data_IF_269665087161
#
_entry.id   IF_269665087161
#
_cell.length_a   1.000
_cell.length_b   1.000
_cell.length_c   1.000
_cell.angle_alpha   90.00
_cell.angle_beta   90.00
_cell.angle_gamma   90.00
#
_symmetry.space_group_name_H-M   'P 1'
#
loop_
_entity.id
_entity.type
_entity.pdbx_description
1 polymer ?
#
# COMPACT_ATOMS: atom_id res chain seq x y z
N UNK A 1 48.02 3.67 -9.93
CA UNK A 1 46.98 4.31 -9.23
C UNK A 1 46.38 5.68 -9.93
N UNK A 2 47.59 6.40 -10.10
CA UNK A 2 47.55 7.10 -11.05
C UNK A 2 47.45 7.31 -12.44
N UNK A 3 47.78 5.96 -12.95
CA UNK A 3 47.35 5.49 -14.44
C UNK A 3 45.90 5.67 -14.76
N UNK A 4 45.24 4.83 -13.70
CA UNK A 4 43.45 4.51 -13.18
C UNK A 4 42.90 6.05 -13.34
N UNK A 5 43.23 6.79 -12.60
CA UNK A 5 42.75 8.23 -12.65
C UNK A 5 43.14 9.01 -13.79
N UNK A 6 43.99 9.28 -14.62
CA UNK A 6 44.20 9.54 -15.78
C UNK A 6 43.46 9.35 -16.78
N UNK A 7 43.15 8.07 -16.88
CA UNK A 7 42.29 7.51 -17.71
C UNK A 7 41.15 7.40 -17.79
N UNK A 8 40.66 7.22 -16.18
CA UNK A 8 38.72 7.83 -16.19
C UNK A 8 39.08 9.03 -16.76
N UNK A 9 39.59 10.24 -15.86
CA UNK A 9 39.68 11.63 -16.39
C UNK A 9 39.27 11.62 -18.19
N UNK A 10 40.33 11.24 -18.77
CA UNK A 10 40.30 10.83 -20.10
C UNK A 10 38.37 10.66 -20.91
N UNK A 11 38.05 9.56 -20.14
CA UNK A 11 37.10 8.61 -20.39
C UNK A 11 35.86 9.65 -20.42
N UNK A 12 35.93 10.12 -19.24
CA UNK A 12 34.86 11.10 -18.65
C UNK A 12 34.77 12.56 -19.92
N UNK A 13 36.22 13.16 -19.93
CA UNK A 13 36.00 14.08 -21.20
C UNK A 13 35.65 13.70 -22.55
N UNK A 14 35.60 12.32 -22.89
CA UNK A 14 35.26 11.52 -24.01
C UNK A 14 33.72 11.64 -24.05
N UNK A 15 33.39 10.98 -22.95
CA UNK A 15 31.60 10.92 -23.16
C UNK A 15 31.07 12.10 -22.84
N UNK A 16 31.34 13.35 -22.65
CA UNK A 16 30.95 14.69 -22.74
C UNK A 16 30.18 15.05 -24.05
N UNK A 17 31.44 14.45 -24.95
CA UNK A 17 31.71 14.36 -26.37
C UNK A 17 30.54 13.67 -27.34
N UNK A 18 30.71 12.88 -26.66
CA UNK A 18 29.74 11.71 -27.48
C UNK A 18 28.24 12.20 -26.97
N UNK A 19 27.83 12.08 -25.55
CA UNK A 19 26.89 12.50 -25.08
C UNK A 19 26.70 13.64 -25.14
N UNK A 20 26.41 14.72 -25.87
CA UNK A 20 26.04 16.18 -25.06
C UNK A 20 24.73 15.95 -24.81
N UNK A 21 24.59 16.90 -23.84
CA UNK A 21 23.28 17.10 -23.48
C UNK A 21 22.20 18.01 -24.97
N UNK A 22 20.86 17.45 -24.77
CA UNK A 22 20.12 18.01 -26.25
C UNK A 22 19.73 19.32 -25.93
N UNK A 23 19.71 20.43 -26.24
CA UNK A 23 19.36 21.48 -26.26
C UNK A 23 17.68 21.54 -26.96
N UNK A 24 17.58 21.40 -25.83
CA UNK A 24 15.66 21.33 -25.83
C UNK A 24 14.96 22.99 -25.80
N UNK A 25 14.26 23.29 -26.55
CA UNK A 25 14.07 24.68 -26.37
C UNK A 25 12.71 24.84 -25.20
N UNK A 26 12.62 25.62 -24.47
CA UNK A 26 11.81 25.57 -22.73
C UNK A 26 10.22 25.03 -22.73
N UNK A 27 9.83 25.67 -24.45
CA UNK A 27 8.43 24.72 -24.46
C UNK A 27 8.30 23.32 -24.84
N UNK A 28 9.11 23.14 -25.34
CA UNK A 28 9.28 21.34 -25.76
C UNK A 28 9.43 20.75 -24.19
N UNK A 29 10.70 21.32 -23.42
CA UNK A 29 10.53 20.92 -21.94
C UNK A 29 9.00 21.09 -21.27
N UNK A 30 8.38 21.96 -21.16
CA UNK A 30 7.63 21.77 -20.82
C UNK A 30 6.34 20.88 -21.09
N UNK A 31 6.35 20.09 -21.89
CA UNK A 31 5.42 19.47 -22.64
C UNK A 31 6.40 17.81 -21.76
N UNK A 32 7.06 17.73 -20.85
CA UNK A 32 7.46 16.68 -20.35
C UNK A 32 7.96 17.02 -18.82
N UNK A 33 7.67 17.86 -18.47
CA UNK A 33 7.55 18.67 -17.28
C UNK A 33 5.87 17.91 -16.56
N UNK A 34 6.32 16.94 -15.54
CA UNK A 34 5.10 16.41 -14.89
C UNK A 34 4.71 17.90 -14.45
N UNK A 35 3.14 17.73 -14.97
CA UNK A 35 2.49 18.96 -14.32
C UNK A 35 2.34 18.83 -12.57
N UNK A 36 3.09 19.88 -12.16
CA UNK A 36 2.97 20.63 -10.86
C UNK A 36 1.64 20.01 -9.70
N UNK A 37 0.55 19.63 -10.53
CA UNK A 37 -0.78 18.67 -10.05
C UNK A 37 -0.38 17.62 -9.64
N UNK A 38 0.88 16.84 -9.64
CA UNK A 38 0.90 15.93 -9.23
C UNK A 38 1.18 16.14 -7.36
N UNK A 39 1.14 17.08 -7.11
CA UNK A 39 1.44 17.62 -5.29
C UNK A 39 0.33 17.80 -4.71
N UNK A 40 -0.98 17.75 -5.17
CA UNK A 40 -2.68 18.10 -4.65
C UNK A 40 -2.77 16.27 -4.94
N UNK A 41 -2.49 15.32 -4.01
CA UNK A 41 -3.22 13.76 -3.66
C UNK A 41 -3.17 14.62 -2.22
N UNK A 42 -4.80 14.48 -1.70
CA UNK A 42 -5.14 14.75 -0.77
C UNK A 42 -4.41 13.69 0.31
N UNK A 43 -3.74 14.33 1.54
CA UNK A 43 -2.97 13.55 2.46
C UNK A 43 -4.43 13.31 3.54
N UNK A 44 -4.50 12.16 3.40
CA UNK A 44 -5.82 11.62 4.65
C UNK A 44 -5.20 11.27 5.90
N UNK A 45 -5.59 11.85 6.83
CA UNK A 45 -5.53 11.09 8.15
C UNK A 45 -6.48 10.76 9.08
N UNK A 46 -5.99 9.98 10.10
CA UNK A 46 -7.23 9.08 11.14
C UNK A 46 -8.50 9.71 11.27
N UNK A 47 -8.43 11.03 11.19
CA UNK A 47 -9.62 12.24 11.28
C UNK A 47 -10.82 12.01 10.14
N UNK A 48 -10.51 11.81 9.28
CA UNK A 48 -11.12 11.96 7.86
C UNK A 48 -12.17 10.76 8.02
N UNK A 49 -11.85 9.67 8.58
CA UNK A 49 -12.70 8.36 8.48
C UNK A 49 -14.17 8.52 10.21
N UNK A 50 -15.26 8.89 9.98
CA UNK A 50 -16.14 9.34 10.86
C UNK A 50 -16.44 8.41 11.79
N UNK A 51 -16.20 7.08 11.21
CA UNK A 51 -16.63 5.95 12.16
C UNK A 51 -15.27 5.78 12.66
N UNK A 52 -14.09 6.23 12.88
CA UNK A 52 -12.71 5.72 13.82
C UNK A 52 -12.64 6.44 14.56
N UNK A 53 -13.90 6.43 15.66
CA UNK A 53 -13.85 6.81 16.85
C UNK A 53 -13.95 5.97 18.36
N UNK A 54 -13.50 6.50 19.53
CA UNK A 54 -13.74 5.89 20.79
C UNK A 54 -13.19 4.74 20.55
N UNK A 55 -14.42 3.24 20.90
CA UNK A 55 -13.44 2.25 20.80
C UNK A 55 -13.42 1.66 19.44
N UNK A 56 -13.95 2.01 18.61
CA UNK A 56 -13.63 1.75 16.76
C UNK A 56 -11.63 2.06 16.37
N UNK A 57 -11.61 3.08 17.11
CA UNK A 57 -10.41 3.68 16.87
C UNK A 57 -8.64 2.96 17.65
N UNK A 58 -10.16 2.62 18.82
CA UNK A 58 -8.76 1.43 19.71
C UNK A 58 -8.33 0.03 18.70
N UNK A 59 -9.46 -0.39 18.75
CA UNK A 59 -10.08 -1.52 17.71
C UNK A 59 -8.49 -1.75 16.56
N UNK A 60 -8.62 0.02 15.26
CA UNK A 60 -7.98 0.12 14.64
C UNK A 60 -6.72 0.40 14.90
N UNK A 61 -6.08 1.20 16.22
CA UNK A 61 -5.04 0.97 16.65
C UNK A 61 -4.04 -0.16 17.47
N UNK A 62 -4.95 -1.25 17.44
CA UNK A 62 -4.20 -2.67 17.81
C UNK A 62 -3.81 -3.43 16.42
N UNK A 63 -4.73 -3.52 15.87
CA UNK A 63 -5.02 -4.12 14.52
C UNK A 63 -3.89 -3.45 13.72
N UNK A 64 -3.76 -1.86 13.78
CA UNK A 64 -2.89 -1.05 12.65
C UNK A 64 -1.12 -1.79 13.46
N UNK A 65 -0.67 -1.64 14.88
CA UNK A 65 0.04 -1.83 15.52
C UNK A 65 0.30 -3.25 15.24
N UNK A 66 -0.37 -4.26 14.66
CA UNK A 66 -0.05 -5.81 14.70
C UNK A 66 0.54 -5.62 13.18
N UNK A 67 -0.40 -5.53 12.18
CA UNK A 67 -0.21 -5.47 10.74
C UNK A 67 1.01 -4.78 10.15
N UNK A 68 1.50 -3.72 10.94
CA UNK A 68 3.08 -3.28 10.75
C UNK A 68 4.13 -4.14 11.08
N UNK A 69 4.16 -4.79 12.28
CA UNK A 69 4.66 -5.53 13.21
C UNK A 69 4.98 -6.92 12.12
N UNK A 70 4.52 -6.95 11.24
CA UNK A 70 4.97 -8.44 10.51
C UNK A 70 5.54 -8.65 9.25
N UNK A 71 6.45 -7.35 9.32
CA UNK A 71 7.72 -7.11 8.47
C UNK A 71 8.20 -5.76 8.48
N UNK A 72 9.35 -5.44 8.12
CA UNK A 72 9.65 -3.79 7.98
C UNK A 72 9.40 -3.25 6.75
N UNK A 73 8.62 -4.12 5.75
CA UNK A 73 8.67 -3.46 4.25
C UNK A 73 7.20 -3.11 4.32
N UNK A 74 6.25 -3.66 5.89
CA UNK A 74 5.06 -3.37 5.83
C UNK A 74 4.98 -1.79 5.77
N UNK A 75 3.82 -0.97 5.24
CA UNK A 75 3.22 0.28 5.02
C UNK A 75 1.97 0.53 4.47
N UNK A 76 0.70 1.45 5.70
CA UNK A 76 0.47 2.11 6.03
C UNK A 76 -0.48 3.28 4.86
N UNK A 77 -1.53 3.36 3.88
CA UNK A 77 -1.60 4.27 2.98
C UNK A 77 -2.82 4.69 3.29
N UNK A 78 -2.91 5.82 3.92
CA UNK A 78 -4.29 6.55 4.11
C UNK A 78 -5.50 6.87 2.79
N UNK A 79 -6.47 6.42 2.30
CA UNK A 79 -6.70 6.71 0.96
C UNK A 79 -8.50 7.37 1.32
N UNK A 80 -9.22 7.72 0.42
CA UNK A 80 -10.74 8.50 0.50
C UNK A 80 -11.52 7.88 1.54
N UNK A 81 -11.12 6.51 1.38
CA UNK A 81 -12.13 5.67 1.71
C UNK A 81 -12.00 4.48 2.39
N UNK A 82 -11.00 4.07 2.60
CA UNK A 82 -10.25 3.29 2.86
C UNK A 82 -8.38 3.73 3.44
N UNK A 83 -8.16 2.45 4.22
CA UNK A 83 -6.91 2.28 4.96
C UNK A 83 -6.32 0.97 4.29
N UNK A 84 -5.47 1.33 3.60
CA UNK A 84 -4.29 0.18 2.99
C UNK A 84 -3.25 -0.43 3.76
N UNK A 85 -2.92 -1.08 3.91
CA UNK A 85 -1.72 -2.02 3.99
C UNK A 85 -0.84 -2.33 2.63
N UNK A 86 0.26 -2.37 2.79
CA UNK A 86 1.12 -2.55 1.50
C UNK A 86 2.00 -3.48 2.22
N UNK A 87 2.46 -3.98 1.32
CA UNK A 87 4.27 -4.62 1.50
C UNK A 87 4.56 -4.32 -0.69
N UNK A 88 4.62 -5.34 -1.25
CA UNK A 88 4.87 -5.32 -2.23
C UNK A 88 3.61 -4.73 -3.23
N UNK A 89 2.61 -5.54 -2.66
CA UNK A 89 1.37 -4.42 -3.15
C UNK A 89 0.47 -4.63 -2.09
N UNK A 90 -1.11 -4.08 -2.35
CA UNK A 90 -2.31 -4.41 -0.71
C UNK A 90 -2.06 -5.78 -1.11
N UNK A 91 -1.91 -5.94 0.75
CA UNK A 91 -2.82 -7.09 0.90
C UNK A 91 -3.71 -7.05 1.98
N UNK A 92 -4.44 -5.91 2.77
CA UNK A 92 -5.65 -5.86 3.27
C UNK A 92 -5.74 -4.52 2.94
N UNK A 93 -6.77 -3.87 2.78
CA UNK A 93 -7.78 -2.58 2.63
C UNK A 93 -8.85 -2.82 3.95
N UNK A 94 -8.38 -1.72 4.54
CA UNK A 94 -9.81 -1.48 5.98
C UNK A 94 -10.64 -0.19 5.85
N UNK A 95 -11.99 -0.53 6.21
CA UNK A 95 -12.95 0.62 5.64
C UNK A 95 -13.73 0.63 7.42
N UNK A 96 -13.51 1.36 7.55
CA UNK A 96 -13.89 1.56 8.90
C UNK A 96 -15.65 1.68 8.80
N UNK A 97 -16.49 1.07 9.35
CA UNK A 97 -17.78 1.33 9.14
C UNK A 97 -18.94 1.58 10.98
N UNK A 98 -20.05 1.83 11.00
CA UNK A 98 -20.60 1.94 12.40
C UNK A 98 -20.19 0.72 13.27
N UNK A 99 -20.23 -0.19 13.24
CA UNK A 99 -20.21 -1.44 13.98
C UNK A 99 -18.64 -2.32 13.89
N UNK A 100 -18.20 -2.25 12.69
CA UNK A 100 -17.30 -2.92 12.66
C UNK A 100 -16.09 -2.27 11.80
N UNK A 101 -14.80 -3.11 11.68
CA UNK A 101 -13.79 -2.91 10.49
C UNK A 101 -14.17 -3.72 9.67
N UNK A 102 -14.23 -3.28 8.53
CA UNK A 102 -14.64 -4.08 7.10
C UNK A 102 -13.03 -4.62 6.33
N UNK A 103 -12.39 -5.52 6.54
CA UNK A 103 -11.39 -6.01 5.88
C UNK A 103 -11.24 -6.55 4.80
N UNK A 104 -10.63 -6.22 3.59
CA UNK A 104 -10.69 -6.78 2.14
C UNK A 104 -9.21 -7.23 1.84
N UNK A 105 -9.15 -8.38 2.44
CA UNK A 105 -8.01 -8.90 1.89
C UNK A 105 -7.57 -9.63 0.69
N UNK A 106 -6.71 -9.27 -0.20
CA UNK A 106 -5.70 -9.48 -1.24
C UNK A 106 -5.52 -10.70 -1.39
N UNK A 107 -6.29 -11.33 -1.85
CA UNK A 107 -6.32 -13.66 -2.00
C UNK A 107 -7.43 -14.01 -2.50
N UNK A 108 -6.90 -14.88 -3.02
CA UNK A 108 -8.17 -15.76 -3.51
C UNK A 108 -8.90 -16.20 -2.89
N UNK A 109 -10.25 -16.66 -2.77
CA UNK A 109 -11.31 -17.13 -1.53
C UNK A 109 -11.43 -18.77 -1.61
N UNK A 110 -10.89 -19.47 -2.82
CA UNK A 110 -10.41 -20.66 -2.19
C UNK A 110 -9.11 -20.95 -2.06
N UNK A 111 -7.98 -20.15 -1.72
CA UNK A 111 -6.89 -20.20 -0.87
C UNK A 111 -6.55 -19.72 0.52
N UNK A 112 -7.57 -19.45 1.12
CA UNK A 112 -7.91 -18.74 2.22
C UNK A 112 -8.36 -20.14 3.44
N UNK A 113 -7.45 -20.04 4.00
CA UNK A 113 -7.37 -21.23 5.37
C UNK A 113 -8.43 -20.57 6.07
N UNK A 114 -9.74 -20.87 6.26
CA UNK A 114 -10.79 -20.49 7.23
C UNK A 114 -11.63 -20.83 8.29
N UNK A 115 -11.22 -21.85 8.93
CA UNK A 115 -11.52 -23.14 9.82
C UNK A 115 -13.10 -22.08 10.35
N UNK A 116 -13.52 -21.20 11.12
CA UNK A 116 -14.28 -20.79 11.33
C UNK A 116 -15.36 -20.61 10.30
N UNK A 117 -15.35 -20.21 9.13
CA UNK A 117 -16.12 -19.70 7.71
C UNK A 117 -16.79 -18.60 8.22
N UNK A 118 -16.25 -17.25 8.41
CA UNK A 118 -16.29 -15.90 8.45
C UNK A 118 -15.91 -15.33 7.23
N UNK A 119 -15.07 -16.05 6.90
CA UNK A 119 -14.95 -15.08 5.56
C UNK A 119 -15.90 -15.04 4.19
N UNK A 120 -16.10 -14.08 3.92
CA UNK A 120 -17.50 -13.90 2.69
C UNK A 120 -16.33 -13.85 1.00
N UNK A 121 -16.36 -14.96 0.49
CA UNK A 121 -16.35 -15.00 -1.00
C UNK A 121 -17.18 -13.41 -1.50
N UNK A 122 -16.60 -12.29 -1.95
CA UNK A 122 -16.37 -11.33 -2.91
C UNK A 122 -15.90 -11.20 -4.41
N UNK A 123 -15.54 -12.07 -4.65
CA UNK A 123 -15.44 -12.86 -6.11
C UNK A 123 -16.81 -12.67 -6.78
N UNK A 124 -16.28 -11.78 -8.29
CA UNK A 124 -17.34 -11.68 -9.23
C UNK A 124 -18.55 -10.86 -9.00
N UNK A 125 -18.73 -9.83 -7.60
CA UNK A 125 -19.30 -8.95 -7.81
C UNK A 125 -19.15 -7.66 -7.82
N UNK A 126 -18.45 -7.65 -8.89
CA UNK A 126 -18.13 -6.21 -9.25
C UNK A 126 -17.41 -5.22 -8.80
N UNK A 127 -16.97 -5.20 -7.73
CA UNK A 127 -16.55 -4.32 -6.80
C UNK A 127 -15.40 -3.52 -7.47
N UNK A 128 -15.00 -2.78 -7.28
CA UNK A 128 -13.83 -1.90 -6.88
C UNK A 128 -13.08 -1.97 -6.14
N UNK A 129 -12.21 -3.00 -5.76
CA UNK A 129 -11.11 -2.94 -4.76
C UNK A 129 -10.12 -4.39 -5.12
N UNK A 130 -9.29 -4.57 -4.26
CA UNK A 130 -8.41 -5.61 -4.09
C UNK A 130 -8.71 -6.65 -3.54
N UNK A 131 -8.31 -7.58 -3.87
CA UNK A 131 -8.72 -9.30 -2.96
C UNK A 131 -10.56 -10.04 -2.98
N UNK A 132 -10.43 -11.65 -3.11
CA UNK A 132 -11.62 -12.00 -3.08
C UNK A 132 -12.45 -12.29 -1.63
N UNK A 133 -11.63 -12.09 -0.68
CA UNK A 133 -11.95 -12.09 0.73
C UNK A 133 -12.65 -10.89 1.39
N UNK A 134 -13.62 -10.91 2.03
CA UNK A 134 -13.99 -10.23 2.83
C UNK A 134 -14.39 -10.42 4.18
N UNK A 135 -13.98 -9.91 5.45
CA UNK A 135 -14.29 -10.31 6.91
C UNK A 135 -14.42 -9.20 7.56
N UNK A 136 -14.93 -9.62 9.04
CA UNK A 136 -15.45 -8.14 9.91
C UNK A 136 -14.48 -8.46 10.83
N UNK A 137 -14.28 -7.52 11.62
CA UNK A 137 -13.46 -7.13 13.01
C UNK A 137 -14.48 -6.36 13.50
N UNK A 138 -14.97 -7.05 14.85
CA UNK A 138 -16.02 -6.19 15.64
C UNK A 138 -15.33 -6.21 17.03
N UNK A 139 -14.89 -7.11 17.60
CA UNK A 139 -14.39 -6.95 19.14
C UNK A 139 -12.79 -7.51 18.93
N UNK A 140 -12.28 -6.97 20.14
CA UNK A 140 -10.52 -7.18 20.37
C UNK A 140 -10.48 -8.73 20.53
N UNK A 141 -11.47 -9.62 20.80
CA UNK A 141 -11.33 -10.91 20.71
C UNK A 141 -11.21 -11.76 19.75
N UNK A 142 -11.67 -11.03 18.56
CA UNK A 142 -11.13 -11.56 16.88
C UNK A 142 -10.04 -11.55 16.58
N UNK A 143 -9.33 -10.43 16.85
CA UNK A 143 -8.13 -10.15 17.00
C UNK A 143 -7.04 -11.09 16.42
N UNK A 144 -7.13 -11.84 17.09
CA UNK A 144 -5.56 -12.68 16.99
C UNK A 144 -6.51 -13.60 15.49
N UNK A 145 -7.40 -14.09 15.53
CA UNK A 145 -8.16 -15.14 14.25
C UNK A 145 -8.09 -14.39 13.10
N UNK A 146 -8.31 -12.94 12.95
CA UNK A 146 -8.34 -11.73 12.32
C UNK A 146 -6.75 -11.61 11.59
N UNK A 147 -6.04 -11.72 12.64
CA UNK A 147 -4.09 -11.59 12.13
C UNK A 147 -3.71 -12.87 11.65
N UNK A 148 -4.54 -13.88 11.60
CA UNK A 148 -4.03 -15.01 10.91
C UNK A 148 -4.34 -15.07 10.01
N UNK A 149 -5.36 -14.89 9.16
CA UNK A 149 -5.94 -14.50 7.87
C UNK A 149 -5.28 -13.69 7.49
N UNK A 150 -5.23 -12.31 7.85
CA UNK A 150 -4.05 -11.01 7.23
C UNK A 150 -2.46 -11.69 6.45
N UNK A 151 -2.12 -12.48 7.69
CA UNK A 151 -0.96 -12.79 7.87
C UNK A 151 -0.67 -13.52 6.19
N UNK A 152 -1.79 -14.75 6.15
CA UNK A 152 -2.09 -15.95 5.10
C UNK A 152 -1.98 -14.73 3.43
N UNK A 153 -2.91 -13.63 3.88
CA UNK A 153 -2.84 -12.34 3.08
C UNK A 153 -1.20 -12.07 2.34
N UNK A 154 -0.75 -11.65 3.37
CA UNK A 154 0.30 -11.14 3.42
C UNK A 154 1.81 -11.78 3.18
N UNK A 155 1.57 -13.47 3.06
CA UNK A 155 2.11 -14.19 2.59
C UNK A 155 1.80 -14.50 1.01
N UNK A 156 0.46 -14.67 0.45
CA UNK A 156 0.43 -14.89 -0.56
C UNK A 156 0.76 -14.05 -1.77
N UNK A 157 1.32 -12.86 -1.26
CA UNK A 157 1.91 -11.96 -1.93
C UNK A 157 3.57 -12.25 -2.83
N UNK A 158 3.90 -13.29 -1.92
CA UNK A 158 5.70 -13.54 -2.30
C UNK A 158 5.36 -14.88 -2.85
#
# INVERSE_FOLDING_TARGET
>A
EEAILKRASLLAERACTVWKRPALASDRLGLYQEPEETKDQPVYHLEHYDHLQGDMLDLYKNLEKRVLNLDASVRVEFKKLYIAFKAQTNFVDIVPQKKRLRLSLNTEFDRIKDPRGICKDVSGLGRWGNGDVEVGLENPGELDYIMELIEQAFENQN
#
